data_IF_646630673358
#
_entry.id   IF_646630673358
#
_cell.length_a   1.000
_cell.length_b   1.000
_cell.length_c   1.000
_cell.angle_alpha   90.00
_cell.angle_beta   90.00
_cell.angle_gamma   90.00
#
_symmetry.space_group_name_H-M   'P 1'
#
loop_
_entity.id
_entity.type
_entity.pdbx_description
1 polymer ?
#
# COMPACT_ATOMS: atom_id res chain seq x y z
N UNK A 1 -34.87 -25.91 -60.38
CA UNK A 1 -34.59 -24.26 -59.40
C UNK A 1 -34.53 -24.42 -57.97
N UNK A 2 -33.22 -23.97 -57.64
CA UNK A 2 -33.51 -24.23 -55.85
C UNK A 2 -31.87 -23.55 -55.97
N UNK A 3 -31.78 -22.65 -55.67
CA UNK A 3 -30.68 -21.53 -55.17
C UNK A 3 -30.11 -21.49 -54.10
N UNK A 4 -28.74 -22.21 -53.63
CA UNK A 4 -28.00 -22.67 -52.31
C UNK A 4 -27.82 -21.00 -52.14
N UNK A 5 -27.88 -20.31 -51.09
CA UNK A 5 -26.96 -19.01 -51.33
C UNK A 5 -25.84 -18.67 -50.51
N UNK A 6 -24.83 -18.96 -50.87
CA UNK A 6 -23.21 -18.55 -50.24
C UNK A 6 -23.35 -17.93 -49.14
N UNK A 7 -23.06 -17.45 -48.40
CA UNK A 7 -22.75 -16.10 -47.58
C UNK A 7 -21.25 -16.14 -47.52
N UNK A 8 -20.45 -15.44 -48.51
CA UNK A 8 -19.14 -15.17 -48.04
C UNK A 8 -19.02 -14.07 -46.74
N UNK A 9 -18.72 -15.02 -45.58
CA UNK A 9 -17.75 -13.80 -44.86
C UNK A 9 -16.62 -13.46 -44.85
N UNK A 10 -16.79 -12.56 -44.75
CA UNK A 10 -15.20 -11.67 -45.07
C UNK A 10 -14.60 -11.26 -43.63
N UNK A 11 -13.89 -12.67 -43.02
CA UNK A 11 -13.21 -12.07 -41.84
C UNK A 11 -12.12 -10.82 -41.56
N UNK A 12 -12.72 -9.93 -41.19
CA UNK A 12 -11.63 -8.58 -40.86
C UNK A 12 -11.13 -9.29 -39.85
N UNK A 13 -9.49 -9.41 -39.88
CA UNK A 13 -8.53 -9.38 -39.24
C UNK A 13 -7.83 -8.40 -38.69
N UNK A 14 -8.36 -7.39 -37.53
CA UNK A 14 -7.56 -6.21 -36.82
C UNK A 14 -6.21 -7.07 -36.69
N UNK A 15 -5.40 -7.00 -37.01
CA UNK A 15 -4.10 -7.29 -36.62
C UNK A 15 -3.72 -5.66 -35.59
N UNK A 16 -3.85 -5.55 -34.06
CA UNK A 16 -3.54 -5.11 -33.63
C UNK A 16 -2.26 -5.25 -32.96
N UNK A 17 -1.27 -4.47 -33.57
CA UNK A 17 0.28 -4.08 -33.40
C UNK A 17 0.04 -3.79 -31.83
N UNK A 18 0.74 -4.36 -30.86
CA UNK A 18 0.76 -3.86 -29.33
C UNK A 18 2.24 -3.87 -29.34
N UNK A 19 2.79 -2.51 -29.54
CA UNK A 19 3.74 -1.62 -28.81
C UNK A 19 3.38 -1.34 -27.81
N UNK A 20 4.27 -1.86 -26.43
CA UNK A 20 4.40 -0.99 -25.16
C UNK A 20 4.79 0.20 -24.88
N UNK A 21 4.34 1.55 -25.22
CA UNK A 21 4.67 3.00 -24.99
C UNK A 21 4.20 2.96 -23.69
N UNK A 22 5.40 2.69 -22.67
CA UNK A 22 5.15 3.28 -21.35
C UNK A 22 4.35 4.76 -21.26
N UNK A 23 3.17 5.08 -20.71
CA UNK A 23 2.31 5.89 -21.17
C UNK A 23 2.29 7.26 -20.53
N UNK A 24 3.24 7.03 -18.93
CA UNK A 24 3.34 7.88 -18.14
C UNK A 24 3.93 9.14 -18.00
N UNK A 25 4.90 9.71 -18.80
CA UNK A 25 5.37 10.80 -18.70
C UNK A 25 5.22 11.70 -19.49
N UNK A 26 4.46 12.00 -20.75
CA UNK A 26 3.89 12.58 -21.91
C UNK A 26 2.18 13.06 -21.83
N UNK A 27 1.68 13.04 -21.08
CA UNK A 27 0.02 13.37 -21.19
C UNK A 27 -0.48 14.75 -20.91
N UNK A 28 -1.11 15.21 -21.06
CA UNK A 28 -1.43 16.51 -20.94
C UNK A 28 -2.17 17.03 -19.69
N UNK A 29 -1.83 17.70 -18.58
CA UNK A 29 -2.64 18.00 -17.28
C UNK A 29 -3.82 17.80 -17.17
N UNK A 30 -4.67 16.89 -16.63
CA UNK A 30 -6.53 17.35 -17.00
C UNK A 30 -6.93 18.38 -16.72
N UNK A 31 -6.65 19.24 -15.94
CA UNK A 31 -7.26 20.99 -15.71
C UNK A 31 -6.68 21.57 -16.82
N UNK A 32 -5.98 21.12 -18.13
CA UNK A 32 -5.77 21.72 -19.20
C UNK A 32 -6.71 21.28 -20.24
N UNK A 33 -7.23 20.11 -20.17
CA UNK A 33 -7.83 19.39 -20.87
C UNK A 33 -9.72 19.54 -21.23
N UNK A 34 -9.82 19.75 -19.54
CA UNK A 34 -11.35 19.78 -19.00
C UNK A 34 -11.64 21.40 -19.22
N UNK A 35 -13.14 21.24 -19.69
CA UNK A 35 -13.91 22.70 -19.60
C UNK A 35 -14.69 22.96 -17.91
N UNK A 36 -14.47 24.24 -17.51
CA UNK A 36 -15.24 24.55 -16.35
C UNK A 36 -16.45 23.73 -16.22
N UNK A 37 -17.05 22.77 -14.76
CA UNK A 37 -17.71 22.36 -14.80
C UNK A 37 -18.16 20.42 -15.12
N UNK A 38 -17.26 20.58 -16.02
CA UNK A 38 -16.54 18.92 -16.51
C UNK A 38 -16.52 18.28 -15.00
N UNK A 39 -15.51 18.71 -14.19
CA UNK A 39 -15.75 17.44 -12.98
C UNK A 39 -16.71 17.48 -12.09
N UNK A 40 -18.04 18.57 -12.28
CA UNK A 40 -19.03 18.51 -10.85
C UNK A 40 -19.64 17.42 -11.55
N UNK A 41 -20.00 16.94 -10.06
CA UNK A 41 -21.22 15.58 -9.74
C UNK A 41 -22.24 16.42 -10.68
N UNK A 42 -23.23 16.15 -11.70
CA UNK A 42 -24.16 16.14 -12.44
C UNK A 42 -25.29 15.29 -10.70
N UNK A 43 -26.36 15.71 -10.68
CA UNK A 43 -27.09 15.39 -9.28
C UNK A 43 -28.07 13.97 -9.68
N UNK A 44 -27.77 12.94 -10.74
CA UNK A 44 -28.05 12.06 -11.42
C UNK A 44 -27.24 10.81 -11.84
N UNK A 45 -25.69 11.60 -11.84
CA UNK A 45 -24.99 10.66 -12.69
C UNK A 45 -24.29 9.77 -11.81
N UNK A 46 -23.71 8.67 -12.27
CA UNK A 46 -23.11 7.51 -11.61
C UNK A 46 -21.65 7.81 -11.92
N UNK A 47 -20.96 6.89 -11.03
CA UNK A 47 -19.99 6.93 -10.78
C UNK A 47 -18.83 6.21 -12.55
N UNK A 48 -19.78 6.13 -12.91
CA UNK A 48 -19.44 5.35 -14.03
C UNK A 48 -19.43 6.15 -15.30
N UNK A 49 -20.65 6.87 -15.48
CA UNK A 49 -21.15 8.20 -16.12
C UNK A 49 -20.12 9.19 -16.22
N UNK A 50 -19.54 9.66 -15.04
CA UNK A 50 -18.75 10.90 -14.97
C UNK A 50 -17.38 10.27 -14.98
N UNK A 51 -17.48 8.90 -14.64
CA UNK A 51 -15.66 8.62 -15.40
C UNK A 51 -15.60 8.32 -16.55
N UNK A 52 -16.59 7.66 -17.65
CA UNK A 52 -16.95 8.25 -18.96
C UNK A 52 -16.47 9.71 -19.48
N UNK A 53 -17.37 10.31 -18.80
CA UNK A 53 -17.00 11.51 -19.37
C UNK A 53 -15.74 12.70 -19.29
N UNK A 54 -15.31 12.05 -17.72
CA UNK A 54 -14.02 12.57 -17.71
C UNK A 54 -12.57 11.92 -18.52
N UNK A 55 -12.57 11.39 -19.65
CA UNK A 55 -11.65 11.03 -20.37
C UNK A 55 -9.97 10.42 -19.80
N UNK A 56 -10.49 9.99 -18.53
CA UNK A 56 -9.34 10.00 -17.65
C UNK A 56 -8.05 9.58 -18.70
N UNK A 57 -8.31 8.48 -19.27
CA UNK A 57 -6.85 8.12 -20.28
C UNK A 57 -5.91 9.13 -20.78
N UNK A 58 -6.61 9.99 -21.79
CA UNK A 58 -6.04 10.89 -22.09
C UNK A 58 -5.31 12.39 -21.26
N UNK A 59 -5.45 12.47 -20.01
CA UNK A 59 -5.22 13.04 -19.41
C UNK A 59 -3.41 12.81 -17.79
N UNK A 60 -3.18 13.53 -17.61
CA UNK A 60 -2.93 12.82 -15.88
C UNK A 60 -3.27 13.89 -14.95
N UNK A 61 -3.41 13.30 -13.71
CA UNK A 61 -3.95 14.37 -12.41
C UNK A 61 -2.57 14.18 -11.92
N UNK A 62 -2.65 15.00 -10.65
CA UNK A 62 -1.49 15.12 -9.72
C UNK A 62 -1.50 13.73 -9.04
N UNK A 63 -2.54 12.78 -8.35
CA UNK A 63 -2.52 11.71 -7.90
C UNK A 63 -3.42 10.82 -8.22
N UNK A 64 -3.27 9.20 -8.34
CA UNK A 64 -4.49 8.53 -7.95
C UNK A 64 -3.80 7.52 -7.32
N UNK A 65 -5.10 7.08 -6.38
CA UNK A 65 -5.03 6.00 -5.31
C UNK A 65 -5.60 5.38 -5.62
N UNK A 66 -5.04 4.02 -5.62
CA UNK A 66 -5.30 3.10 -5.85
C UNK A 66 -5.55 1.69 -4.74
N UNK A 67 -6.84 1.40 -4.15
CA UNK A 67 -6.85 0.71 -2.73
C UNK A 67 -7.52 -0.69 -3.59
N UNK A 68 -6.77 -1.50 -3.39
CA UNK A 68 -6.90 -2.98 -3.50
C UNK A 68 -7.98 -3.66 -2.37
N UNK A 69 -9.26 -3.74 -2.17
CA UNK A 69 -9.59 -4.14 -0.96
C UNK A 69 -10.46 -5.36 -0.93
N UNK A 70 -9.59 -6.79 -0.68
CA UNK A 70 -10.50 -8.00 -0.47
C UNK A 70 -11.17 -8.53 0.86
N UNK A 71 -12.03 -7.81 1.45
CA UNK A 71 -12.08 -8.38 2.44
C UNK A 71 -12.53 -9.93 2.54
N UNK A 72 -12.51 -10.57 3.80
CA UNK A 72 -12.89 -11.91 4.35
C UNK A 72 -14.13 -11.13 4.66
N UNK A 73 -14.97 -12.52 5.10
CA UNK A 73 -16.36 -12.44 5.41
C UNK A 73 -16.36 -11.33 6.94
N UNK A 74 -15.50 -11.71 7.85
CA UNK A 74 -15.46 -10.99 9.03
C UNK A 74 -14.83 -9.25 8.76
N UNK A 75 -14.40 -8.95 7.71
CA UNK A 75 -13.93 -7.62 7.34
C UNK A 75 -14.80 -6.65 7.02
N UNK A 76 -15.78 -7.46 6.03
CA UNK A 76 -17.06 -6.90 4.90
C UNK A 76 -17.41 -5.43 5.94
N UNK A 77 -17.51 -5.23 7.45
CA UNK A 77 -18.52 -4.23 8.29
C UNK A 77 -17.23 -2.69 7.77
N UNK A 78 -16.18 -3.75 8.08
CA UNK A 78 -14.45 -2.33 8.07
C UNK A 78 -14.61 -2.18 7.09
N UNK A 79 -14.61 -2.65 5.84
CA UNK A 79 -14.69 -1.98 4.41
C UNK A 79 -15.70 -0.83 4.18
N UNK A 80 -17.08 -1.43 4.22
CA UNK A 80 -17.86 -0.16 4.11
C UNK A 80 -17.76 0.66 5.12
N UNK A 81 -17.38 0.38 6.23
CA UNK A 81 -16.73 1.73 6.72
C UNK A 81 -15.72 2.49 6.29
N UNK A 82 -14.93 2.39 5.51
CA UNK A 82 -13.70 2.81 5.00
C UNK A 82 -14.26 3.35 3.90
N UNK A 83 -15.16 2.42 2.97
CA UNK A 83 -15.70 2.88 1.19
C UNK A 83 -16.29 4.33 1.86
N UNK A 84 -17.37 4.56 3.19
CA UNK A 84 -17.49 5.92 3.66
C UNK A 84 -16.95 6.99 4.22
N UNK A 85 -15.85 6.76 4.57
CA UNK A 85 -14.70 7.59 5.20
C UNK A 85 -14.08 8.10 3.57
N UNK A 86 -14.00 7.12 2.90
CA UNK A 86 -13.39 7.92 1.29
C UNK A 86 -13.97 8.60 0.75
N UNK A 87 -15.48 8.27 1.09
CA UNK A 87 -16.82 9.41 0.21
C UNK A 87 -17.15 10.19 1.51
N UNK A 88 -16.38 10.66 2.34
CA UNK A 88 -17.28 11.78 3.96
C UNK A 88 -16.81 12.94 2.81
N UNK A 89 -18.20 14.19 3.05
CA UNK A 89 -17.73 15.82 2.49
C UNK A 89 -17.14 15.85 4.15
N UNK A 90 -16.29 17.37 3.92
CA UNK A 90 -16.48 18.25 4.54
C UNK A 90 -17.15 19.49 4.44
N UNK A 91 -17.13 19.95 6.26
CA UNK A 91 -18.44 21.36 6.73
C UNK A 91 -17.90 22.14 6.10
N UNK A 92 -16.33 22.64 5.81
CA UNK A 92 -15.81 24.03 5.31
C UNK A 92 -15.26 23.99 3.71
N UNK A 93 -14.53 22.97 3.71
CA UNK A 93 -13.55 23.01 2.45
C UNK A 93 -12.85 21.72 2.29
N UNK A 94 -12.76 21.40 0.97
CA UNK A 94 -11.87 20.10 0.95
C UNK A 94 -12.77 18.82 0.59
N UNK A 95 -12.54 17.97 0.43
CA UNK A 95 -13.21 16.48 0.59
C UNK A 95 -12.28 15.26 0.55
N UNK A 96 -12.95 14.15 1.06
CA UNK A 96 -11.88 13.11 0.93
C UNK A 96 -12.01 12.04 -0.55
N UNK A 97 -13.06 12.58 -1.34
CA UNK A 97 -13.27 11.38 -2.15
C UNK A 97 -12.55 12.18 -3.69
N UNK A 98 -12.38 11.52 -4.81
CA UNK A 98 -11.76 12.01 -5.77
C UNK A 98 -12.09 13.32 -6.22
N UNK A 99 -11.10 14.17 -6.14
CA UNK A 99 -11.32 15.90 -6.99
C UNK A 99 -10.90 16.19 -8.04
N UNK A 100 -10.54 17.29 -8.33
CA UNK A 100 -9.97 17.82 -9.45
C UNK A 100 -8.69 17.00 -9.87
N UNK A 101 -7.26 17.12 -8.70
CA UNK A 101 -6.53 17.02 -8.88
C UNK A 101 -6.14 15.26 -8.02
N UNK A 102 -6.88 14.67 -8.05
CA UNK A 102 -6.54 13.19 -7.25
C UNK A 102 -8.27 12.75 -8.24
N UNK A 103 -7.65 11.13 -8.16
CA UNK A 103 -8.87 10.19 -8.43
C UNK A 103 -8.11 9.08 -7.40
N UNK A 104 -9.58 8.86 -6.73
CA UNK A 104 -9.43 7.68 -5.49
C UNK A 104 -10.38 6.15 -6.24
N UNK A 105 -9.97 5.18 -6.26
CA UNK A 105 -9.88 4.18 -7.21
C UNK A 105 -9.86 2.89 -6.90
N UNK A 106 -10.71 2.05 -6.27
CA UNK A 106 -11.03 1.31 -5.11
C UNK A 106 -11.48 -0.29 -6.37
N UNK A 107 -10.65 -1.23 -6.05
CA UNK A 107 -11.24 -2.61 -6.76
C UNK A 107 -11.74 -3.64 -5.51
N UNK A 108 -12.52 -3.49 -5.02
CA UNK A 108 -13.62 -4.44 -4.10
C UNK A 108 -14.11 -5.84 -4.70
N UNK A 109 -13.08 -6.80 -3.71
CA UNK A 109 -13.53 -8.22 -4.01
C UNK A 109 -14.76 -8.89 -2.73
N UNK A 110 -15.33 -9.66 -3.47
CA UNK A 110 -16.25 -10.61 -2.52
C UNK A 110 -15.88 -11.83 -2.87
N UNK A 111 -16.03 -12.84 -1.98
CA UNK A 111 -16.16 -14.49 -2.21
C UNK A 111 -17.11 -14.72 -3.63
N UNK A 112 -18.67 -13.82 -3.59
CA UNK A 112 -19.49 -13.66 -4.41
C UNK A 112 -19.09 -13.01 -5.78
N UNK A 113 -19.00 -13.69 -7.45
CA UNK A 113 -19.33 -13.01 -8.41
C UNK A 113 -17.77 -11.98 -8.66
N UNK A 114 -17.76 -11.33 -10.09
CA UNK A 114 -16.74 -10.70 -10.17
C UNK A 114 -16.18 -9.12 -9.21
N UNK A 115 -15.13 -8.92 -8.76
CA UNK A 115 -14.44 -8.15 -8.33
C UNK A 115 -15.06 -6.76 -8.92
N UNK A 116 -15.60 -5.64 -8.20
CA UNK A 116 -16.27 -4.09 -8.67
C UNK A 116 -14.70 -3.18 -8.24
N UNK A 117 -14.51 -2.89 -9.67
CA UNK A 117 -13.63 -1.60 -9.59
C UNK A 117 -14.48 -0.18 -9.89
N UNK A 118 -14.77 0.73 -8.42
CA UNK A 118 -15.23 1.89 -8.36
C UNK A 118 -14.00 3.35 -8.23
N UNK A 119 -14.55 3.93 -8.92
CA UNK A 119 -14.14 5.74 -8.87
C UNK A 119 -15.16 6.29 -7.26
N UNK A 120 -14.51 6.35 -6.58
CA UNK A 120 -15.09 7.64 -5.36
C UNK A 120 -15.31 8.78 -5.34
N UNK A 121 -16.38 9.14 -5.27
CA UNK A 121 -16.80 10.59 -5.35
C UNK A 121 -17.34 10.70 -4.01
N UNK A 122 -17.66 11.95 -3.76
CA UNK A 122 -18.15 12.69 -2.06
C UNK A 122 -19.72 12.67 -2.50
N UNK A 123 -20.30 12.04 -1.32
CA UNK A 123 -21.87 11.69 -1.51
C UNK A 123 -22.29 10.84 -0.14
N UNK A 124 -23.43 10.83 0.11
CA UNK A 124 -24.27 9.91 1.29
C UNK A 124 -23.68 8.35 1.10
N UNK A 125 -23.53 7.96 2.44
CA UNK A 125 -23.37 7.01 2.72
C UNK A 125 -23.67 5.69 2.02
N UNK A 126 -22.95 4.88 2.26
CA UNK A 126 -22.99 3.68 1.35
C UNK A 126 -24.22 2.97 2.67
N UNK A 127 -25.24 2.33 1.95
CA UNK A 127 -25.78 1.17 3.18
C UNK A 127 -25.26 -0.22 3.47
N UNK A 128 -24.75 -0.91 1.67
CA UNK A 128 -23.78 -2.06 2.13
C UNK A 128 -22.94 -2.82 1.17
N UNK A 129 -22.41 -3.48 1.33
CA UNK A 129 -21.21 -3.72 0.32
C UNK A 129 -21.66 -4.44 -1.00
N UNK A 130 -22.89 -5.08 -1.05
CA UNK A 130 -23.47 -5.40 -2.60
C UNK A 130 -24.17 -3.60 -3.05
N UNK A 131 -24.47 -3.07 -2.48
CA UNK A 131 -24.55 -1.39 -2.57
C UNK A 131 -23.15 -0.71 -3.50
N UNK A 132 -22.38 -1.06 -2.32
CA UNK A 132 -21.54 -0.12 -3.47
C UNK A 132 -20.62 -0.80 -4.49
N UNK A 133 -20.80 -2.00 -4.85
CA UNK A 133 -20.42 -3.01 -6.18
C UNK A 133 -21.24 -2.48 -7.17
N UNK A 134 -22.78 -2.21 -6.71
CA UNK A 134 -23.77 -2.04 -7.67
C UNK A 134 -23.64 -0.83 -8.45
N UNK A 135 -22.86 -0.08 -8.96
CA UNK A 135 -22.37 1.10 -9.72
C UNK A 135 -20.79 1.12 -10.33
N UNK A 136 -20.52 -0.07 -10.66
CA UNK A 136 -18.68 0.07 -11.14
C UNK A 136 -18.02 0.14 -12.18
N UNK A 137 -17.43 1.59 -12.45
CA UNK A 137 -16.81 2.11 -13.47
C UNK A 137 -16.07 0.80 -14.13
N UNK A 138 -15.92 -0.63 -13.52
CA UNK A 138 -15.51 -1.79 -14.62
C UNK A 138 -15.56 -3.15 -13.99
N UNK A 139 -15.73 -3.69 -14.44
CA UNK A 139 -15.65 -5.40 -13.63
C UNK A 139 -14.23 -6.12 -13.84
N UNK A 140 -13.71 -6.45 -12.68
CA UNK A 140 -12.58 -7.61 -12.78
C UNK A 140 -12.75 -8.89 -13.36
N UNK A 141 -12.01 -9.48 -14.23
CA UNK A 141 -12.35 -10.77 -14.90
C UNK A 141 -12.83 -12.10 -13.45
N UNK A 142 -13.89 -12.51 -13.43
CA UNK A 142 -14.02 -13.51 -11.83
C UNK A 142 -12.76 -14.52 -11.82
N UNK A 143 -12.91 -15.14 -10.59
CA UNK A 143 -12.32 -16.58 -10.29
C UNK A 143 -10.76 -16.30 -10.59
N UNK A 144 -10.14 -14.93 -9.98
CA UNK A 144 -8.59 -14.88 -10.29
C UNK A 144 -8.16 -14.86 -9.15
N UNK A 145 -7.00 -16.03 -8.26
CA UNK A 145 -6.15 -15.97 -7.55
C UNK A 145 -5.76 -14.01 -6.85
N UNK A 146 -5.75 -13.74 -5.48
CA UNK A 146 -5.26 -12.37 -5.21
C UNK A 146 -4.10 -11.96 -6.09
N UNK A 147 -3.25 -12.55 -6.34
CA UNK A 147 -1.90 -12.14 -6.79
C UNK A 147 -2.22 -11.63 -8.66
N UNK A 148 -2.69 -12.01 -9.05
CA UNK A 148 -3.40 -11.86 -10.43
C UNK A 148 -4.37 -10.87 -10.66
N UNK A 149 -5.51 -11.11 -9.58
CA UNK A 149 -6.42 -10.13 -9.29
C UNK A 149 -5.72 -8.60 -8.95
N UNK A 150 -4.62 -8.74 -8.30
CA UNK A 150 -3.84 -7.44 -7.52
C UNK A 150 -3.40 -7.44 -9.32
N UNK A 151 -2.64 -7.85 -9.74
CA UNK A 151 -1.63 -6.97 -10.79
C UNK A 151 -2.58 -6.38 -12.08
N UNK A 152 -3.92 -7.60 -12.10
CA UNK A 152 -4.75 -6.80 -13.20
C UNK A 152 -5.76 -5.51 -12.81
N UNK A 153 -5.39 -5.57 -11.64
CA UNK A 153 -6.24 -3.91 -10.89
C UNK A 153 -4.84 -3.04 -11.22
N UNK A 154 -3.59 -3.17 -10.86
CA UNK A 154 -2.72 -2.23 -10.86
C UNK A 154 -2.50 -1.64 -12.02
N UNK A 155 -2.75 -2.40 -13.00
CA UNK A 155 -2.16 -2.34 -14.72
C UNK A 155 -3.44 -1.62 -15.04
N UNK A 156 -4.26 -2.16 -14.67
CA UNK A 156 -5.43 -1.51 -15.66
C UNK A 156 -5.42 0.07 -14.84
N UNK A 157 -5.81 0.25 -13.31
CA UNK A 157 -5.30 1.17 -12.83
C UNK A 157 -4.54 2.68 -13.39
N UNK A 158 -3.43 2.14 -13.77
CA UNK A 158 -1.93 2.85 -14.52
C UNK A 158 -2.74 3.08 -15.49
N UNK A 159 -3.02 2.44 -16.44
CA UNK A 159 -3.71 2.91 -17.28
C UNK A 159 -4.83 3.70 -17.48
N UNK A 160 -5.85 3.44 -16.87
CA UNK A 160 -6.97 4.15 -17.13
C UNK A 160 -6.81 5.48 -16.35
N UNK A 161 -6.26 5.59 -14.75
CA UNK A 161 -6.24 6.86 -14.81
C UNK A 161 -4.54 7.14 -14.39
N UNK A 162 -4.04 7.53 -15.54
CA UNK A 162 -2.64 8.21 -15.39
C UNK A 162 -2.36 9.53 -14.45
N UNK A 163 -1.56 9.23 -13.73
CA UNK A 163 -0.93 10.54 -13.00
C UNK A 163 0.33 10.62 -12.64
N UNK A 164 1.11 11.62 -11.93
CA UNK A 164 2.35 12.46 -12.04
C UNK A 164 2.73 11.38 -10.21
N UNK A 165 1.98 11.20 -9.48
CA UNK A 165 1.61 10.54 -8.25
C UNK A 165 0.85 9.25 -7.93
N UNK A 166 1.82 8.14 -7.61
CA UNK A 166 0.82 6.91 -7.50
C UNK A 166 0.30 6.19 -5.53
N UNK A 167 -0.53 6.56 -4.96
CA UNK A 167 -0.80 5.58 -3.42
C UNK A 167 -1.44 4.44 -3.64
N UNK A 168 -0.74 3.38 -3.68
CA UNK A 168 -0.93 2.13 -3.67
C UNK A 168 -1.47 1.49 -2.34
N UNK A 169 -2.60 1.22 -2.03
CA UNK A 169 -3.02 0.32 -0.91
C UNK A 169 -3.38 -0.97 -0.66
N UNK A 170 -2.85 -1.71 -0.01
CA UNK A 170 -3.55 -3.17 -0.06
C UNK A 170 -4.27 -3.61 1.00
N UNK A 171 -5.58 -3.35 1.35
CA UNK A 171 -6.43 -3.60 2.37
C UNK A 171 -6.69 -5.15 2.57
N UNK A 172 -6.94 -5.98 3.97
CA UNK A 172 -7.16 -6.90 4.51
C UNK A 172 -6.36 -7.33 5.58
N UNK A 173 -6.33 -8.70 5.94
CA UNK A 173 -5.39 -9.59 7.19
C UNK A 173 -4.23 -9.42 6.87
N UNK A 174 -3.24 -9.50 7.31
CA UNK A 174 -2.10 -9.58 7.73
C UNK A 174 -1.38 -10.43 8.10
N UNK A 175 -0.47 -10.71 7.90
CA UNK A 175 0.39 -12.32 8.32
C UNK A 175 1.54 -12.62 8.21
N UNK A 176 2.16 -10.90 8.69
CA UNK A 176 3.45 -10.56 8.69
C UNK A 176 4.50 -10.83 7.14
N UNK A 177 5.79 -11.36 7.60
CA UNK A 177 6.39 -11.64 6.04
C UNK A 177 5.52 -12.67 5.12
N UNK A 178 4.61 -13.50 5.48
CA UNK A 178 3.36 -14.38 4.29
C UNK A 178 3.19 -13.31 3.48
N UNK A 179 3.02 -12.11 3.95
CA UNK A 179 1.80 -11.50 3.01
C UNK A 179 0.32 -11.16 3.77
N UNK A 180 -0.58 -11.23 2.52
CA UNK A 180 -2.21 -11.16 3.19
C UNK A 180 -3.15 -11.82 2.92
N UNK A 181 -3.90 -12.19 4.07
CA UNK A 181 -4.89 -13.41 3.81
C UNK A 181 -6.06 -12.39 3.30
N UNK A 182 -7.22 -12.53 1.80
CA UNK A 182 -7.90 -12.15 1.39
C UNK A 182 -9.20 -13.50 1.04
N UNK A 183 -10.02 -12.73 0.89
CA UNK A 183 -11.44 -13.29 0.63
C UNK A 183 -10.98 -14.31 -0.66
N UNK A 184 -10.11 -14.44 -1.38
CA UNK A 184 -10.22 -15.73 -2.53
C UNK A 184 -8.56 -16.54 -2.39
N UNK A 185 -7.97 -16.19 -0.91
CA UNK A 185 -7.11 -16.99 -1.00
C UNK A 185 -5.88 -15.97 -0.05
N UNK A 186 -4.25 -16.33 -0.25
CA UNK A 186 -3.68 -15.54 -0.13
C UNK A 186 -3.00 -14.80 -0.88
N UNK A 187 -2.27 -13.58 -0.65
CA UNK A 187 -1.60 -12.75 -1.41
C UNK A 187 -0.30 -12.91 -0.80
N UNK A 188 1.02 -13.32 -1.33
CA UNK A 188 2.61 -13.66 -0.73
C UNK A 188 3.26 -12.30 -0.80
N UNK A 189 3.99 -12.34 -0.43
CA UNK A 189 4.46 -11.03 -0.47
C UNK A 189 5.48 -11.05 -1.44
N UNK A 190 6.05 -11.92 -2.60
CA UNK A 190 6.78 -12.18 -3.45
C UNK A 190 5.62 -12.04 -4.90
N UNK A 191 4.36 -12.03 -4.62
CA UNK A 191 3.45 -12.02 -5.34
C UNK A 191 2.97 -10.85 -5.63
N UNK A 192 2.93 -10.20 -4.48
CA UNK A 192 2.77 -8.83 -4.18
C UNK A 192 3.75 -7.71 -5.15
N UNK A 193 5.13 -8.29 -4.85
CA UNK A 193 6.15 -7.83 -5.76
C UNK A 193 5.98 -8.11 -7.23
N UNK A 194 5.73 -8.89 -7.67
CA UNK A 194 5.41 -9.19 -9.01
C UNK A 194 4.19 -8.64 -9.35
N UNK A 195 2.89 -8.18 -8.75
CA UNK A 195 2.03 -7.12 -9.29
C UNK A 195 2.68 -5.72 -9.15
N UNK A 196 3.23 -5.62 -8.38
CA UNK A 196 4.11 -3.73 -8.16
C UNK A 196 5.36 -3.80 -9.70
N UNK A 197 5.67 -4.83 -9.83
CA UNK A 197 6.17 -5.00 -10.93
C UNK A 197 5.30 -4.69 -12.31
N UNK A 198 4.67 -5.22 -12.74
CA UNK A 198 3.58 -5.14 -13.26
C UNK A 198 2.80 -3.77 -13.64
N UNK A 199 2.87 -3.27 -12.09
CA UNK A 199 2.35 -1.84 -12.24
C UNK A 199 3.84 -1.03 -12.90
N UNK A 200 5.02 -0.75 -12.81
CA UNK A 200 5.75 -0.19 -12.88
C UNK A 200 5.95 -0.19 -14.43
N UNK A 201 5.85 -1.66 -14.62
CA UNK A 201 6.21 -1.68 -16.43
C UNK A 201 4.87 -1.26 -17.34
N UNK A 202 3.73 -0.97 -16.48
CA UNK A 202 2.39 -0.11 -16.91
C UNK A 202 2.46 1.54 -17.03
N UNK A 203 3.10 1.76 -15.74
CA UNK A 203 3.23 3.04 -15.49
C UNK A 203 4.15 3.76 -15.80
N UNK A 204 5.28 2.94 -16.42
CA UNK A 204 6.54 3.80 -16.47
C UNK A 204 7.49 4.03 -15.24
N UNK A 205 6.96 3.62 -14.17
CA UNK A 205 7.19 4.08 -12.51
C UNK A 205 7.39 3.23 -11.83
N UNK A 206 7.77 3.13 -10.39
CA UNK A 206 7.45 2.74 -9.44
C UNK A 206 6.08 2.87 -8.66
N UNK A 207 5.27 2.63 -7.78
CA UNK A 207 4.01 3.38 -6.92
C UNK A 207 5.44 4.32 -6.12
N UNK A 208 4.70 5.80 -6.06
CA UNK A 208 5.26 6.60 -4.71
C UNK A 208 5.03 6.15 -3.37
N UNK A 209 3.87 5.80 -3.10
CA UNK A 209 3.49 5.36 -1.88
C UNK A 209 3.05 3.93 -1.83
N UNK A 210 3.41 2.69 -0.97
CA UNK A 210 2.85 1.78 -0.90
C UNK A 210 2.37 1.58 0.26
N UNK A 211 1.23 1.49 0.70
CA UNK A 211 0.66 1.46 2.28
C UNK A 211 -0.04 0.35 2.55
N UNK A 212 0.13 -0.39 3.71
CA UNK A 212 -0.69 -1.49 3.92
C UNK A 212 -1.36 -1.33 5.15
N UNK A 213 -2.79 -1.43 4.55
CA UNK A 213 -3.60 -1.86 5.15
C UNK A 213 -4.02 -3.13 6.51
N UNK A 214 -2.97 -3.42 7.04
CA UNK A 214 -3.26 -4.48 7.67
C UNK A 214 -1.84 -4.74 8.78
N UNK A 215 -2.48 -5.83 9.63
CA UNK A 215 -1.55 -5.95 10.60
C UNK A 215 0.05 -6.73 10.15
N UNK A 216 1.08 -6.74 10.87
CA UNK A 216 2.14 -7.03 11.14
C UNK A 216 3.00 -7.25 9.79
N UNK A 217 2.74 -6.60 8.67
CA UNK A 217 3.17 -6.71 7.33
C UNK A 217 4.52 -5.87 7.07
N UNK A 218 4.27 -4.81 8.45
CA UNK A 218 5.74 -3.83 8.17
C UNK A 218 6.94 -4.48 8.82
N UNK A 219 7.42 -5.47 8.23
CA UNK A 219 8.65 -6.23 8.48
C UNK A 219 9.71 -6.12 7.52
N UNK A 220 11.17 -6.14 7.98
CA UNK A 220 12.22 -5.86 7.28
C UNK A 220 12.55 -6.91 5.96
N UNK A 221 11.84 -8.07 6.26
CA UNK A 221 11.60 -9.26 4.78
C UNK A 221 10.63 -8.59 3.66
N UNK A 222 9.44 -8.12 4.43
CA UNK A 222 8.46 -7.72 3.09
C UNK A 222 9.10 -6.48 2.65
N UNK A 223 9.61 -5.36 3.30
CA UNK A 223 10.74 -4.23 3.29
C UNK A 223 11.83 -4.90 1.66
N UNK A 224 12.54 -5.87 2.25
CA UNK A 224 13.88 -6.26 1.16
C UNK A 224 12.82 -6.82 -0.16
N UNK A 225 11.99 -7.58 0.27
CA UNK A 225 11.03 -8.14 -0.93
C UNK A 225 10.55 -6.93 -1.50
N UNK A 226 10.04 -6.23 -1.13
CA UNK A 226 9.09 -4.69 -2.21
C UNK A 226 10.14 -3.69 -2.52
N UNK A 227 11.45 -3.96 -2.31
CA UNK A 227 12.70 -3.44 -2.49
C UNK A 227 12.61 -2.92 -4.25
N UNK A 228 12.13 -1.55 -4.73
CA UNK A 228 12.54 -1.39 -6.26
C UNK A 228 11.21 -0.96 -6.86
N UNK A 229 10.36 -2.05 -6.41
CA UNK A 229 8.71 -1.82 -6.45
C UNK A 229 8.17 -0.57 -6.29
N UNK A 230 8.34 -0.35 -5.25
CA UNK A 230 7.52 1.20 -4.21
C UNK A 230 8.68 2.12 -3.90
N UNK A 231 8.52 3.54 -4.31
CA UNK A 231 9.46 4.16 -3.33
C UNK A 231 9.15 4.44 -1.94
N UNK A 232 8.20 4.41 -1.16
CA UNK A 232 7.82 4.71 -0.01
C UNK A 232 7.33 3.48 0.57
N UNK A 233 7.03 2.95 1.64
CA UNK A 233 6.44 1.37 2.06
C UNK A 233 6.10 1.53 3.43
N UNK A 234 4.68 1.75 3.69
CA UNK A 234 3.85 2.37 4.98
C UNK A 234 3.00 1.03 5.64
N UNK A 235 3.08 0.63 6.66
CA UNK A 235 2.17 0.08 7.39
C UNK A 235 2.86 -0.36 8.45
N UNK A 236 1.92 -1.24 9.84
CA UNK A 236 1.97 -1.70 10.68
C UNK A 236 2.87 -2.79 11.11
N UNK A 237 3.84 -2.74 11.99
CA UNK A 237 4.84 -3.55 12.31
C UNK A 237 3.90 -5.04 14.10
N UNK A 238 2.67 -4.35 13.86
CA UNK A 238 1.57 -4.89 15.19
C UNK A 238 0.27 -4.62 14.32
N UNK A 239 -0.17 -4.96 15.73
CA UNK A 239 -2.02 -5.20 15.21
C UNK A 239 -2.35 -3.74 14.85
N UNK A 240 -3.29 -3.85 13.85
CA UNK A 240 -4.01 -2.54 13.21
C UNK A 240 -5.20 -2.29 13.85
N UNK A 241 -5.75 -1.04 14.04
CA UNK A 241 -7.43 -1.27 14.49
C UNK A 241 -8.12 -1.57 13.26
N UNK A 242 -9.49 -2.47 13.71
CA UNK A 242 -10.60 -2.62 12.14
C UNK A 242 -10.42 -1.63 11.73
N UNK A 243 -10.73 -0.57 11.82
CA UNK A 243 -10.79 1.26 11.40
C UNK A 243 -9.84 1.21 10.71
N UNK A 244 -8.59 0.50 10.07
CA UNK A 244 -7.95 1.00 9.13
C UNK A 244 -7.31 1.93 9.08
N UNK A 245 -6.69 2.51 8.27
CA UNK A 245 -6.14 3.94 7.58
C UNK A 245 -6.94 4.79 8.25
N UNK A 246 -6.77 5.88 8.56
CA UNK A 246 -7.67 7.10 8.24
C UNK A 246 -7.67 7.76 7.42
N UNK A 247 -8.38 7.43 6.56
CA UNK A 247 -9.23 7.68 5.13
C UNK A 247 -9.38 9.22 4.81
N UNK A 248 -10.39 9.17 5.82
CA UNK A 248 -10.95 10.40 5.49
C UNK A 248 -10.05 11.65 5.88
N UNK A 249 -9.11 11.24 6.50
CA UNK A 249 -7.87 12.79 6.96
C UNK A 249 -6.80 12.56 6.04
N UNK A 250 -6.17 11.50 5.69
CA UNK A 250 -5.34 11.35 4.62
C UNK A 250 -5.65 11.93 3.27
N UNK A 251 -6.93 11.59 2.69
CA UNK A 251 -7.21 11.83 1.51
C UNK A 251 -7.64 13.71 1.66
N UNK A 252 -8.61 14.13 2.47
CA UNK A 252 -8.34 15.29 2.85
C UNK A 252 -6.85 16.15 3.22
N UNK A 253 -5.94 15.65 3.23
CA UNK A 253 -4.76 16.37 3.45
C UNK A 253 -3.97 16.18 1.57
N UNK A 254 -4.16 15.24 1.52
CA UNK A 254 -3.53 15.12 0.05
C UNK A 254 -4.35 15.97 -1.35
N UNK A 255 -5.84 15.89 -0.96
CA UNK A 255 -6.57 17.13 -1.96
C UNK A 255 -6.34 18.59 -1.70
N UNK A 256 -6.12 19.06 -0.42
CA UNK A 256 -5.73 20.06 -0.01
C UNK A 256 -3.96 20.47 -0.54
N UNK A 257 -3.19 19.39 -0.49
CA UNK A 257 -2.00 19.89 -0.56
C UNK A 257 -1.27 20.01 0.68
N UNK A 258 -1.92 20.36 1.74
CA UNK A 258 -1.43 20.51 2.98
C UNK A 258 -0.46 19.52 3.74
N UNK A 259 -0.64 18.44 3.40
CA UNK A 259 0.10 16.94 4.33
C UNK A 259 0.55 17.50 5.32
N UNK A 260 -0.67 17.58 6.32
CA UNK A 260 -1.10 18.01 7.53
C UNK A 260 0.14 18.97 8.12
N UNK A 261 0.53 20.03 7.61
CA UNK A 261 1.00 21.01 7.53
C UNK A 261 2.12 20.84 7.18
N UNK A 262 3.02 19.71 6.60
CA UNK A 262 4.09 19.63 6.16
C UNK A 262 4.51 20.75 5.05
N UNK A 263 3.94 20.61 3.86
CA UNK A 263 3.87 21.50 2.89
C UNK A 263 4.57 22.63 2.92
N UNK A 264 3.53 23.74 4.08
CA UNK A 264 4.38 24.79 4.24
C UNK A 264 5.48 25.37 5.23
N UNK A 265 6.00 23.93 5.96
CA UNK A 265 7.50 23.34 6.39
C UNK A 265 8.83 23.37 5.89
N UNK A 266 8.28 22.81 4.51
CA UNK A 266 8.95 22.22 3.46
C UNK A 266 10.06 22.92 2.49
N UNK A 267 11.18 22.58 2.15
CA UNK A 267 12.10 23.24 1.23
C UNK A 267 11.23 22.74 -0.22
N UNK A 268 11.68 24.14 -1.54
CA UNK A 268 11.54 23.78 -2.63
C UNK A 268 11.26 22.59 -2.88
N UNK A 269 12.64 21.72 -2.49
CA UNK A 269 12.86 20.25 -3.15
C UNK A 269 11.85 19.39 -2.35
N UNK A 270 11.37 19.60 -1.18
CA UNK A 270 10.91 18.34 -0.43
C UNK A 270 9.22 19.31 -1.36
N UNK A 271 9.04 20.11 -1.44
CA UNK A 271 7.59 20.56 -1.88
C UNK A 271 7.76 20.19 -3.37
N UNK A 272 8.32 19.88 -3.83
CA UNK A 272 8.43 19.00 -5.06
C UNK A 272 8.08 17.53 -5.21
N UNK A 273 8.46 17.02 -3.94
CA UNK A 273 8.20 15.28 -3.78
C UNK A 273 6.98 14.98 -2.89
N UNK A 274 5.72 15.64 -3.57
CA UNK A 274 4.61 15.22 -2.59
C UNK A 274 4.43 14.06 -2.23
N UNK A 275 5.42 12.98 -2.46
CA UNK A 275 5.20 11.44 -1.84
C UNK A 275 6.19 11.29 -0.72
N UNK A 276 6.93 12.16 -0.66
CA UNK A 276 8.05 11.73 0.71
C UNK A 276 7.19 12.54 2.08
N UNK A 277 6.06 13.54 1.18
CA UNK A 277 5.28 14.69 2.30
C UNK A 277 4.45 13.84 2.84
N UNK A 278 3.58 12.73 1.65
CA UNK A 278 2.54 11.68 2.21
C UNK A 278 3.22 10.72 3.12
N UNK A 279 4.29 10.04 2.52
CA UNK A 279 5.52 9.35 3.43
C UNK A 279 5.28 9.54 5.23
N UNK A 280 5.94 10.75 4.80
CA UNK A 280 6.37 11.16 6.56
C UNK A 280 4.80 11.91 7.49
N UNK A 281 3.63 11.79 6.25
CA UNK A 281 2.59 12.36 6.90
C UNK A 281 1.43 10.78 7.68
N UNK A 282 1.59 9.73 7.03
CA UNK A 282 1.16 8.54 7.26
C UNK A 282 1.53 8.38 8.63
N UNK A 283 2.37 7.62 9.38
CA UNK A 283 2.97 7.29 10.35
C UNK A 283 2.26 8.65 11.70
N UNK A 284 2.25 9.81 11.30
CA UNK A 284 1.70 10.90 12.44
C UNK A 284 0.32 11.08 12.30
N UNK A 285 -0.62 10.53 11.34
CA UNK A 285 -2.05 10.82 10.68
C UNK A 285 -2.70 9.52 11.65
N UNK A 286 -2.03 8.46 11.74
CA UNK A 286 -2.11 7.18 12.49
C UNK A 286 -2.15 7.36 14.16
N UNK A 287 -1.00 8.09 14.41
CA UNK A 287 -1.00 8.20 15.82
C UNK A 287 -2.20 9.49 16.63
N UNK A 288 -2.65 10.27 15.68
CA UNK A 288 -3.22 11.38 15.96
C UNK A 288 -5.13 10.62 15.66
N UNK A 289 -4.99 9.53 14.51
CA UNK A 289 -6.25 8.84 15.06
C UNK A 289 -6.24 7.78 16.49
N UNK A 290 -5.57 7.66 16.42
CA UNK A 290 -5.46 6.96 18.06
C UNK A 290 -5.84 7.94 19.15
N UNK A 291 -5.92 8.94 18.94
CA UNK A 291 -5.66 10.33 20.33
C UNK A 291 -7.42 9.94 21.15
N UNK A 292 -7.08 9.72 22.39
CA UNK A 292 -8.30 9.08 22.88
C UNK A 292 -9.54 10.84 23.17
N UNK A 293 -9.03 11.74 23.25
CA UNK A 293 -9.28 13.27 23.17
C UNK A 293 -10.39 13.20 22.21
N UNK A 294 -9.94 12.96 20.46
CA UNK A 294 -10.02 13.76 19.59
C UNK A 294 -9.69 12.77 17.88
N UNK A 295 -9.17 11.56 18.00
CA UNK A 295 -9.00 10.79 17.50
C UNK A 295 -10.49 10.17 16.74
N UNK A 296 -10.61 9.34 15.20
CA UNK A 296 -11.32 8.62 14.97
C UNK A 296 -11.41 7.52 15.84
N UNK A 297 -10.52 7.43 15.73
CA UNK A 297 -9.89 5.75 16.51
C UNK A 297 -9.64 5.52 17.88
N UNK A 298 -9.72 6.57 18.79
CA UNK A 298 -9.53 6.75 20.10
C UNK A 298 -9.90 6.25 21.02
N UNK A 299 -11.12 5.59 20.82
CA UNK A 299 -12.33 4.85 21.70
C UNK A 299 -11.67 3.50 22.31
N UNK A 300 -10.51 2.68 21.51
CA UNK A 300 -9.94 1.56 22.30
C UNK A 300 -9.27 1.94 23.72
N UNK A 301 -9.08 0.87 23.97
CA UNK A 301 -8.35 0.76 25.81
C UNK A 301 -6.85 1.08 25.50
N UNK A 302 -6.11 1.51 26.30
CA UNK A 302 -5.06 1.89 26.44
C UNK A 302 -4.23 1.20 25.99
N UNK A 303 -4.32 -0.55 26.50
CA UNK A 303 -3.46 -1.33 26.16
C UNK A 303 -3.39 -1.73 24.76
N UNK A 304 -4.72 -1.65 23.99
CA UNK A 304 -4.89 -1.96 22.68
C UNK A 304 -4.17 -0.94 21.39
N UNK A 305 -4.32 0.19 22.39
CA UNK A 305 -3.66 1.39 21.19
C UNK A 305 -1.91 1.53 21.49
N UNK A 306 -1.46 1.19 22.70
CA UNK A 306 -0.16 0.52 23.04
C UNK A 306 0.39 -0.54 21.91
N UNK A 307 -0.39 -1.79 21.51
CA UNK A 307 -0.15 -2.48 20.33
C UNK A 307 -0.01 -2.01 18.66
N UNK A 308 -0.92 -0.76 18.77
CA UNK A 308 -0.60 -0.09 17.16
C UNK A 308 0.72 0.92 16.88
N UNK A 309 1.16 -0.10 15.86
CA UNK A 309 2.42 1.04 15.36
C UNK A 309 2.09 1.42 13.71
N UNK A 310 2.45 2.53 13.17
CA UNK A 310 3.01 2.89 11.97
C UNK A 310 4.33 3.59 12.27
N UNK A 311 4.93 2.78 10.59
CA UNK A 311 5.82 3.67 10.14
C UNK A 311 6.21 3.58 8.69
N UNK A 312 6.93 4.19 8.48
CA UNK A 312 6.90 4.55 6.82
C UNK A 312 8.74 4.63 6.39
N UNK A 313 8.89 3.37 5.45
CA UNK A 313 10.35 3.37 4.83
C UNK A 313 10.32 3.89 3.75
N UNK A 314 11.75 4.50 3.35
CA UNK A 314 12.38 4.74 2.18
C UNK A 314 12.64 3.81 1.31
N UNK A 315 12.43 2.85 0.28
CA UNK A 315 12.92 2.01 -0.41
C UNK A 315 14.45 2.22 -1.35
N UNK A 316 13.91 3.38 -1.52
CA UNK A 316 15.24 3.68 -2.14
C UNK A 316 16.68 3.63 -1.01
N UNK A 317 16.73 3.93 -0.12
CA UNK A 317 17.81 3.65 0.81
C UNK A 317 17.76 1.99 1.11
N UNK A 318 16.83 1.03 1.48
CA UNK A 318 16.95 -0.03 2.01
C UNK A 318 17.85 -0.81 0.94
N UNK A 319 17.70 -0.81 -0.44
CA UNK A 319 19.02 -1.74 -0.96
C UNK A 319 20.27 -1.35 -0.56
N UNK A 320 20.79 -0.17 -0.77
CA UNK A 320 22.03 0.14 -0.88
C UNK A 320 22.50 0.20 0.38
N UNK A 321 22.45 0.61 1.26
CA UNK A 321 22.28 0.81 2.80
C UNK A 321 21.83 0.20 4.25
N UNK A 322 20.72 -0.45 3.98
CA UNK A 322 20.73 -1.53 4.76
C UNK A 322 20.76 -3.20 4.67
N UNK A 323 20.17 -3.33 3.38
CA UNK A 323 20.59 -4.69 3.16
C UNK A 323 21.74 -5.02 2.77
N UNK A 324 22.92 -4.97 2.75
CA UNK A 324 24.05 -5.26 3.06
C UNK A 324 24.06 -4.58 4.25
N UNK A 325 24.27 -4.17 5.47
CA UNK A 325 24.60 -4.52 6.79
C UNK A 325 24.16 -5.80 7.15
N UNK A 326 22.49 -5.89 6.85
CA UNK A 326 22.04 -6.77 8.06
C UNK A 326 22.65 -8.58 7.06
N UNK A 327 22.85 -8.79 5.85
CA UNK A 327 23.44 -9.76 5.24
C UNK A 327 24.40 -10.02 5.80
N UNK A 328 25.30 -9.05 6.12
CA UNK A 328 26.73 -9.00 7.20
C UNK A 328 27.15 -9.09 8.36
N UNK A 329 25.69 -9.14 8.91
CA UNK A 329 24.72 -9.46 10.24
C UNK A 329 25.05 -10.40 10.32
N UNK A 330 23.80 -11.28 9.13
CA UNK A 330 23.38 -12.51 9.15
C UNK A 330 24.51 -13.42 8.95
N UNK A 331 25.43 -12.89 7.87
CA UNK A 331 26.66 -14.00 8.15
C UNK A 331 27.47 -14.36 8.85
N UNK A 332 27.62 -13.12 10.08
CA UNK A 332 28.60 -13.18 10.84
C UNK A 332 27.95 -13.69 12.02
N UNK A 333 26.70 -14.04 12.47
CA UNK A 333 25.97 -14.62 13.38
C UNK A 333 26.23 -15.64 12.97
N UNK A 334 25.76 -16.19 11.82
CA UNK A 334 26.15 -17.75 11.48
C UNK A 334 27.87 -17.96 11.43
N UNK A 335 28.58 -17.45 11.40
CA UNK A 335 29.44 -18.18 11.51
C UNK A 335 30.32 -18.18 13.06
N UNK A 336 29.51 -17.14 14.04
CA UNK A 336 29.70 -16.67 15.76
C UNK A 336 28.77 -18.08 16.20
N UNK A 337 27.74 -18.89 15.69
CA UNK A 337 26.26 -19.28 16.07
C UNK A 337 27.68 -21.16 15.61
N UNK A 338 28.57 -21.03 14.11
CA UNK A 338 29.04 -22.38 14.18
C UNK A 338 30.23 -22.67 15.25
N UNK A 339 30.53 -21.82 15.52
CA UNK A 339 31.46 -22.20 16.76
C UNK A 339 31.09 -22.94 17.81
N UNK A 340 29.92 -22.27 18.20
CA UNK A 340 29.22 -23.46 19.70
C UNK A 340 27.92 -23.13 18.74
N UNK A 341 26.80 -23.97 18.83
CA UNK A 341 25.58 -23.91 18.82
C UNK A 341 24.98 -23.67 19.74
N UNK A 342 25.57 -24.24 21.11
CA UNK A 342 24.49 -23.67 22.59
C UNK A 342 24.08 -22.37 22.43
N UNK A 343 25.05 -21.45 21.92
CA UNK A 343 24.54 -20.13 22.02
C UNK A 343 23.35 -19.62 21.15
N UNK A 344 23.26 -20.07 20.56
CA UNK A 344 22.07 -20.01 19.16
C UNK A 344 20.49 -20.13 20.44
N UNK A 345 20.87 -21.21 21.65
CA UNK A 345 19.61 -21.17 22.43
C UNK A 345 19.49 -20.09 23.75
N UNK A 346 20.87 -19.70 23.81
CA UNK A 346 21.02 -18.39 24.82
C UNK A 346 20.34 -17.19 24.03
N UNK A 347 20.82 -17.22 23.07
CA UNK A 347 20.39 -16.40 21.74
C UNK A 347 19.00 -15.87 22.16
N UNK A 348 18.28 -17.34 21.57
CA UNK A 348 17.01 -17.50 21.64
C UNK A 348 15.94 -17.29 22.91
N UNK A 349 16.60 -17.41 24.43
CA UNK A 349 16.27 -16.99 25.57
C UNK A 349 16.13 -15.22 25.50
N UNK A 350 16.93 -14.46 24.73
CA UNK A 350 16.77 -13.37 24.85
C UNK A 350 15.44 -12.51 24.38
N UNK A 351 14.73 -13.40 23.62
CA UNK A 351 13.28 -12.91 22.90
C UNK A 351 12.23 -14.22 23.17
N UNK A 352 11.69 -13.63 24.33
CA UNK A 352 10.49 -13.88 24.54
C UNK A 352 9.41 -14.12 23.66
N UNK A 353 8.94 -15.35 23.48
CA UNK A 353 7.33 -15.49 22.28
C UNK A 353 6.41 -14.45 22.48
N UNK A 354 6.40 -13.48 23.33
CA UNK A 354 5.50 -12.48 23.84
C UNK A 354 5.78 -11.01 23.28
N UNK A 355 7.36 -11.02 22.82
CA UNK A 355 7.73 -9.49 21.89
C UNK A 355 7.43 -9.65 20.57
N UNK A 356 6.66 -10.61 20.26
CA UNK A 356 6.08 -9.83 18.87
C UNK A 356 4.33 -9.89 19.41
N UNK A 357 3.42 -9.03 18.96
CA UNK A 357 2.32 -8.93 19.16
C UNK A 357 1.57 -9.83 18.40
N UNK A 358 1.67 -11.28 18.60
CA UNK A 358 1.07 -12.43 17.60
C UNK A 358 1.55 -12.88 16.37
N UNK A 359 2.41 -12.20 16.10
CA UNK A 359 3.12 -12.82 14.80
C UNK A 359 3.94 -13.06 14.71
N UNK A 360 5.11 -13.44 15.26
CA UNK A 360 6.53 -14.16 15.79
C UNK A 360 7.80 -13.45 15.34
N UNK A 361 7.24 -11.53 15.30
CA UNK A 361 7.89 -11.10 14.94
C UNK A 361 9.09 -9.99 15.85
N UNK A 362 10.23 -9.70 16.17
CA UNK A 362 10.58 -9.40 16.82
C UNK A 362 11.23 -8.25 16.44
N UNK A 363 11.03 -6.73 17.09
CA UNK A 363 11.58 -5.22 16.75
C UNK A 363 12.93 -5.54 16.08
N UNK A 364 13.75 -4.71 15.17
CA UNK A 364 14.79 -4.79 14.59
C UNK A 364 15.46 -4.27 16.07
N UNK A 365 15.66 -2.91 16.22
CA UNK A 365 16.39 -2.25 17.33
C UNK A 365 16.32 -2.61 18.75
N UNK A 366 15.31 -3.56 19.26
CA UNK A 366 15.15 -4.37 20.35
C UNK A 366 16.10 -5.76 20.01
N UNK A 367 16.21 -6.38 18.29
CA UNK A 367 17.10 -7.54 18.89
C UNK A 367 18.74 -7.05 18.52
N UNK A 368 18.98 -5.91 17.61
CA UNK A 368 20.35 -5.47 17.75
C UNK A 368 21.04 -5.23 18.97
N UNK A 369 19.92 -4.68 19.85
CA UNK A 369 20.08 -4.09 21.34
C UNK A 369 20.92 -5.12 22.28
N UNK A 370 19.75 -6.44 22.12
CA UNK A 370 19.89 -7.79 22.80
C UNK A 370 20.85 -8.62 22.35
N UNK A 371 21.28 -8.52 21.27
CA UNK A 371 22.42 -9.20 20.42
C UNK A 371 23.86 -8.48 21.20
N UNK A 372 23.84 -7.45 20.96
CA UNK A 372 24.93 -6.55 21.82
C UNK A 372 25.18 -6.65 23.26
N UNK A 373 24.50 -6.92 23.76
CA UNK A 373 24.01 -6.64 25.41
C UNK A 373 24.87 -8.41 25.56
N UNK A 374 24.35 -9.47 24.71
CA UNK A 374 24.50 -10.68 24.82
C UNK A 374 26.50 -10.75 24.91
N UNK A 375 26.73 -10.22 23.56
CA UNK A 375 28.01 -10.27 23.16
C UNK A 375 29.06 -9.44 24.58
N UNK A 376 28.46 -7.99 25.13
CA UNK A 376 29.43 -8.25 25.80
C UNK A 376 29.48 -8.98 27.05
N UNK A 377 28.31 -9.36 27.55
CA UNK A 377 28.38 -10.47 28.71
C UNK A 377 28.83 -11.60 28.55
N UNK A 378 29.16 -12.35 27.65
CA UNK A 378 29.90 -12.73 27.15
C UNK A 378 31.75 -13.00 26.28
N UNK A 379 31.97 -11.77 26.89
CA UNK A 379 33.38 -11.37 26.80
C UNK A 379 34.48 -12.41 26.69
N UNK A 380 34.24 -13.42 28.00
CA UNK A 380 35.66 -13.99 28.31
C UNK A 380 35.37 -15.40 27.74
N UNK A 381 34.34 -15.66 26.61
CA UNK A 381 34.10 -17.05 26.16
C UNK A 381 35.02 -17.04 24.66
N UNK A 382 35.91 -17.63 24.12
CA UNK A 382 36.87 -18.14 23.26
C UNK A 382 35.73 -18.10 21.97
N UNK A 383 35.90 -16.92 21.39
CA UNK A 383 35.65 -17.15 19.79
C UNK A 383 36.51 -16.29 18.69
N UNK A 384 36.58 -16.92 17.69
CA UNK A 384 37.61 -16.54 16.65
C UNK A 384 36.81 -14.68 16.04
N UNK A 385 35.63 -15.09 15.83
CA UNK A 385 34.58 -13.94 15.05
C UNK A 385 33.85 -13.35 15.59
N UNK A 386 34.10 -13.49 17.20
CA UNK A 386 33.02 -12.64 18.02
C UNK A 386 33.48 -10.82 17.58
N UNK A 387 34.53 -10.26 16.71
CA UNK A 387 35.12 -9.31 16.87
C UNK A 387 34.16 -8.79 15.62
N UNK A 388 33.94 -9.72 14.54
CA UNK A 388 33.23 -9.66 13.37
C UNK A 388 32.19 -9.43 13.66
N UNK A 389 31.40 -9.99 14.46
CA UNK A 389 30.15 -9.84 14.44
C UNK A 389 29.43 -8.81 15.40
N UNK A 390 29.95 -8.39 16.17
CA UNK A 390 30.43 -6.64 17.16
C UNK A 390 30.46 -5.53 15.98
N UNK A 391 31.34 -5.79 15.08
CA UNK A 391 31.26 -4.65 13.95
C UNK A 391 29.97 -4.80 13.21
N UNK A 392 29.36 -6.27 13.02
CA UNK A 392 28.59 -5.87 11.84
C UNK A 392 27.45 -5.77 12.29
N UNK A 393 27.20 -5.87 13.74
CA UNK A 393 26.02 -5.35 14.64
C UNK A 393 26.12 -4.13 14.67
N UNK A 394 27.58 -2.82 14.92
CA UNK A 394 27.52 -1.99 14.61
C UNK A 394 27.04 -1.11 13.44
N UNK A 395 27.16 -1.91 12.89
CA UNK A 395 27.23 -1.29 11.00
C UNK A 395 25.60 -1.56 10.85
N UNK A 396 24.86 -2.09 11.24
CA UNK A 396 23.15 -2.48 10.88
C UNK A 396 22.91 -1.46 11.54
N UNK A 397 23.31 -1.37 12.84
CA UNK A 397 22.01 -0.04 13.50
C UNK A 397 22.76 1.16 13.23
N UNK A 398 24.13 1.51 12.79
CA UNK A 398 24.05 2.63 12.00
C UNK A 398 23.50 2.93 10.85
N UNK A 399 22.87 1.83 10.17
CA UNK A 399 22.17 1.64 8.86
C UNK A 399 20.35 2.15 8.47
N UNK A 400 20.09 1.21 10.01
CA UNK A 400 18.46 1.05 10.52
C UNK A 400 18.01 2.33 11.46
#
# INVERSE_FOLDING_TARGET
MGAAKYILAFSVLFLSSFAPLAQGSNLPACASIWRPGEWRLAPVESNAQQSARLARPACAKEWTILVYMAPTDDLLPFALSDLNEMRAPFSREGQAASSLKTDLIVQLETEAGPASRLHLFAGEPISSIDDARAKPVGLAPSGKNPAAALSDFLRWGAKAYPAKNYFVVVWGHGRGWKGYELARGTLETLELRSALQDFVAAAGKPADVLASDSCFVQTTENIYALNGAARFIAGSSGTQNFLGLPYRRILYEINTGRFNGLFAKASPADRADEAKLLARMLPELTRQSLDPARGSQGGGSAATQALMTASTFDGARFGPEIAPAFKALGSALEAYLKEDSLRGLDIQLLFPSEASAGSGGVDVGALLTALKTYLAMHQDEASRVRGELASALSNAEASS
#
